data_IF_464196757623
#
_entry.id   IF_464196757623
#
_cell.length_a   1.000
_cell.length_b   1.000
_cell.length_c   1.000
_cell.angle_alpha   90.00
_cell.angle_beta   90.00
_cell.angle_gamma   90.00
#
_symmetry.space_group_name_H-M   'P 1'
#
loop_
_entity.id
_entity.type
_entity.pdbx_description
1 polymer ?
#
# COMPACT_ATOMS: atom_id res chain seq x y z
N UNK A 1 17.78 -16.25 -19.09
CA UNK A 1 17.24 -17.17 -19.09
C UNK A 1 15.92 -17.16 -17.79
N UNK A 2 15.96 -16.50 -16.64
CA UNK A 2 15.01 -15.77 -15.76
C UNK A 2 13.43 -16.13 -16.49
N UNK A 3 13.38 -14.88 -17.66
CA UNK A 3 12.48 -14.26 -18.41
C UNK A 3 12.18 -15.27 -19.66
N UNK A 4 12.49 -16.17 -20.09
CA UNK A 4 12.16 -17.67 -21.02
C UNK A 4 11.80 -18.33 -20.02
N UNK A 5 11.58 -18.30 -18.64
CA UNK A 5 10.92 -19.44 -18.20
C UNK A 5 9.77 -18.71 -17.19
N UNK A 6 10.10 -17.38 -17.08
CA UNK A 6 8.64 -16.46 -16.57
C UNK A 6 7.44 -16.53 -17.67
N UNK A 7 7.56 -16.37 -18.79
CA UNK A 7 7.15 -16.48 -20.27
C UNK A 7 6.55 -18.06 -20.34
N UNK A 8 7.54 -18.87 -19.79
CA UNK A 8 7.06 -20.21 -20.28
C UNK A 8 5.70 -20.82 -19.04
N UNK A 9 6.18 -20.29 -17.36
CA UNK A 9 4.88 -20.55 -17.07
C UNK A 9 3.77 -19.36 -17.11
N UNK A 10 3.61 -18.34 -17.36
CA UNK A 10 2.39 -17.43 -17.71
C UNK A 10 1.48 -18.03 -18.89
N UNK A 11 2.67 -18.82 -19.59
CA UNK A 11 1.75 -19.25 -20.62
C UNK A 11 1.24 -21.14 -20.74
N UNK A 12 1.22 -21.26 -19.55
CA UNK A 12 0.54 -22.82 -19.64
C UNK A 12 -0.20 -22.78 -18.21
N UNK A 13 -1.87 -24.12 -18.89
CA UNK A 13 -2.54 -23.82 -18.30
C UNK A 13 -2.89 -24.84 -17.10
N UNK A 14 -3.83 -23.90 -16.21
CA UNK A 14 -3.46 -23.83 -14.54
C UNK A 14 -3.50 -25.11 -13.77
N UNK A 15 -4.22 -26.49 -14.20
CA UNK A 15 -4.96 -27.01 -13.19
C UNK A 15 -3.52 -28.20 -12.43
N UNK A 16 -3.12 -28.69 -13.26
CA UNK A 16 -1.98 -29.72 -13.00
C UNK A 16 -0.79 -29.53 -12.07
N UNK A 17 0.01 -28.78 -12.88
CA UNK A 17 1.43 -28.35 -11.88
C UNK A 17 1.88 -27.22 -11.25
N UNK A 18 0.81 -26.65 -10.89
CA UNK A 18 1.23 -25.82 -9.82
C UNK A 18 1.62 -26.37 -8.52
N UNK A 19 0.77 -27.58 -8.02
CA UNK A 19 0.97 -27.88 -6.85
C UNK A 19 2.75 -28.68 -6.67
N UNK A 20 3.40 -28.88 -7.39
CA UNK A 20 4.51 -29.75 -7.44
C UNK A 20 5.48 -28.55 -7.05
N UNK A 21 5.59 -27.35 -7.84
CA UNK A 21 6.54 -26.32 -7.75
C UNK A 21 7.14 -25.84 -7.54
N UNK A 22 5.90 -25.89 -6.27
CA UNK A 22 6.11 -24.46 -5.25
C UNK A 22 7.29 -24.33 -4.53
N UNK A 23 8.48 -25.30 -4.46
CA UNK A 23 9.73 -26.03 -3.67
C UNK A 23 11.24 -25.17 -3.70
N UNK A 24 11.51 -25.82 -4.86
CA UNK A 24 12.38 -25.86 -5.11
C UNK A 24 13.75 -24.86 -4.90
N UNK A 25 13.34 -23.89 -5.21
CA UNK A 25 14.44 -22.55 -5.62
C UNK A 25 14.69 -21.85 -4.50
N UNK A 26 13.45 -21.56 -3.69
CA UNK A 26 13.52 -20.75 -2.33
C UNK A 26 14.04 -21.64 -1.11
N UNK A 27 13.36 -22.67 -0.90
CA UNK A 27 14.25 -23.65 0.17
C UNK A 27 15.32 -24.18 -0.04
N UNK A 28 16.01 -24.06 -1.79
CA UNK A 28 17.67 -24.32 -1.87
C UNK A 28 18.12 -23.11 -0.57
N UNK A 29 17.98 -21.53 -1.29
CA UNK A 29 18.59 -20.45 -0.83
C UNK A 29 18.95 -20.93 0.91
N UNK A 30 17.27 -20.97 1.33
CA UNK A 30 17.26 -21.40 2.95
C UNK A 30 18.22 -22.17 3.56
N UNK A 31 18.35 -23.38 2.80
CA UNK A 31 18.91 -24.50 3.38
C UNK A 31 20.37 -24.09 3.17
N UNK A 32 21.12 -23.40 2.16
CA UNK A 32 22.35 -23.05 1.76
C UNK A 32 22.78 -22.07 3.03
N UNK A 33 21.89 -21.27 3.25
CA UNK A 33 22.42 -19.92 4.30
C UNK A 33 21.85 -20.54 5.85
N UNK A 34 21.37 -20.88 6.13
CA UNK A 34 21.05 -22.16 7.26
C UNK A 34 22.35 -23.08 7.60
N UNK A 35 22.77 -23.77 6.42
CA UNK A 35 24.16 -24.66 7.29
C UNK A 35 25.43 -23.44 6.77
N UNK A 36 25.58 -22.56 6.58
CA UNK A 36 26.19 -21.38 5.86
C UNK A 36 27.54 -21.71 5.06
N UNK A 37 26.81 -22.28 4.06
CA UNK A 37 27.51 -22.81 2.82
C UNK A 37 28.14 -22.10 1.75
N UNK A 38 27.89 -20.37 1.99
CA UNK A 38 28.61 -19.61 0.83
C UNK A 38 28.98 -18.88 1.69
N UNK A 39 30.15 -18.67 1.27
CA UNK A 39 30.97 -16.81 2.31
C UNK A 39 30.41 -15.66 2.30
N UNK A 40 29.49 -15.17 1.27
CA UNK A 40 28.84 -13.40 1.08
C UNK A 40 27.42 -13.84 0.76
N UNK A 41 26.60 -13.25 0.87
CA UNK A 41 24.90 -13.36 0.04
C UNK A 41 25.57 -12.77 -1.08
N UNK A 42 26.08 -12.07 -1.36
CA UNK A 42 26.32 -10.61 -3.02
C UNK A 42 26.55 -11.41 -3.72
N UNK A 43 27.03 -12.76 -3.90
CA UNK A 43 27.56 -13.45 -4.84
C UNK A 43 26.40 -14.07 -5.61
N UNK A 44 25.22 -14.46 -4.39
CA UNK A 44 24.11 -15.22 -5.17
C UNK A 44 23.19 -13.98 -6.10
N UNK A 45 22.89 -14.36 -7.27
CA UNK A 45 21.96 -13.66 -8.31
C UNK A 45 20.32 -13.40 -8.17
N UNK A 46 20.15 -14.25 -6.55
CA UNK A 46 18.79 -14.68 -6.53
C UNK A 46 18.69 -13.00 -4.98
N UNK A 47 19.83 -12.71 -4.42
CA UNK A 47 19.61 -11.45 -3.62
C UNK A 47 19.77 -10.49 -3.99
N UNK A 48 19.69 -10.11 -5.71
CA UNK A 48 20.50 -9.07 -6.34
C UNK A 48 18.90 -7.91 -6.44
N UNK A 49 18.82 -7.12 -5.80
CA UNK A 49 17.60 -5.93 -5.64
C UNK A 49 16.34 -6.28 -7.07
N UNK A 50 17.39 -6.12 -8.14
CA UNK A 50 16.45 -6.10 -9.46
C UNK A 50 16.31 -7.92 -9.75
N UNK A 51 15.93 -8.55 -8.85
CA UNK A 51 15.97 -10.46 -8.98
C UNK A 51 14.75 -10.45 -8.01
N UNK A 52 15.06 -9.99 -6.49
CA UNK A 52 13.95 -9.95 -5.90
C UNK A 52 12.66 -9.15 -6.11
N UNK A 53 12.87 -7.95 -6.49
CA UNK A 53 11.59 -7.20 -7.28
C UNK A 53 10.68 -8.09 -8.35
N UNK A 54 11.65 -8.51 -9.32
CA UNK A 54 10.97 -9.59 -10.26
C UNK A 54 10.24 -11.28 -9.96
N UNK A 55 10.61 -11.14 -8.59
CA UNK A 55 10.04 -12.19 -7.94
C UNK A 55 8.75 -11.94 -7.33
N UNK A 56 8.77 -11.13 -6.60
CA UNK A 56 8.05 -10.04 -6.36
C UNK A 56 6.92 -10.03 -7.43
N UNK A 57 6.91 -9.39 -8.46
CA UNK A 57 6.18 -9.44 -9.71
C UNK A 57 5.78 -10.48 -9.93
N UNK A 58 6.50 -11.28 -10.12
CA UNK A 58 5.69 -12.95 -11.03
C UNK A 58 4.87 -13.55 -10.28
N UNK A 59 5.05 -13.27 -8.54
CA UNK A 59 4.20 -13.97 -7.64
C UNK A 59 3.11 -13.31 -7.19
N UNK A 60 3.11 -12.27 -7.31
CA UNK A 60 1.43 -11.45 -7.40
C UNK A 60 0.95 -11.65 -8.73
N UNK A 61 1.60 -11.47 -10.08
CA UNK A 61 1.17 -12.38 -11.27
C UNK A 61 0.37 -13.62 -11.57
N UNK A 62 1.01 -14.60 -10.41
CA UNK A 62 0.75 -15.60 -10.03
C UNK A 62 -0.48 -16.02 -9.69
N UNK A 63 -0.72 -14.84 -8.18
CA UNK A 63 -2.27 -14.75 -7.55
C UNK A 63 -3.12 -14.33 -8.38
N UNK A 64 -2.82 -13.06 -8.92
CA UNK A 64 -3.61 -12.58 -10.42
C UNK A 64 -4.78 -14.28 -11.37
N UNK A 65 -3.35 -14.77 -11.44
CA UNK A 65 -3.63 -15.72 -12.67
C UNK A 65 -4.57 -17.10 -12.04
N UNK A 66 -4.39 -17.36 -10.61
CA UNK A 66 -5.10 -18.20 -9.76
C UNK A 66 -6.37 -17.80 -9.42
N UNK A 67 -7.03 -16.89 -9.35
CA UNK A 67 -7.48 -16.11 -8.28
C UNK A 67 -8.69 -15.22 -9.32
N UNK A 68 -8.12 -14.55 -9.92
CA UNK A 68 -8.83 -14.05 -11.28
C UNK A 68 -9.18 -12.42 -9.76
N UNK A 69 -10.62 -12.27 -10.44
CA UNK A 69 -11.99 -11.82 -9.36
C UNK A 69 -11.64 -11.95 -7.73
N UNK A 70 -11.53 -13.16 -7.67
CA UNK A 70 -10.91 -13.45 -6.07
C UNK A 70 -10.08 -12.49 -5.61
N UNK A 71 -8.91 -12.19 -5.68
CA UNK A 71 -7.65 -11.38 -5.53
C UNK A 71 -8.18 -9.94 -4.85
N UNK A 72 -9.43 -9.33 -5.00
CA UNK A 72 -10.19 -8.45 -4.38
C UNK A 72 -11.32 -8.99 -3.48
N UNK A 73 -11.24 -10.17 -3.68
CA UNK A 73 -11.91 -10.59 -2.47
C UNK A 73 -11.43 -9.84 -0.75
N UNK A 74 -12.59 -9.99 0.29
CA UNK A 74 -12.27 -9.30 1.40
C UNK A 74 -10.90 -9.66 2.14
N UNK A 75 -10.07 -10.65 1.70
CA UNK A 75 -8.91 -10.88 2.35
C UNK A 75 -7.51 -11.05 1.36
N UNK A 76 -7.47 -10.19 0.79
CA UNK A 76 -6.23 -10.22 -0.29
C UNK A 76 -5.31 -10.85 0.02
N UNK A 77 -4.86 -11.75 -0.85
CA UNK A 77 -3.64 -12.53 -0.88
C UNK A 77 -2.19 -12.11 -0.77
N UNK A 78 -1.62 -10.89 -1.34
CA UNK A 78 -0.74 -10.03 -1.33
C UNK A 78 -0.85 -8.44 -1.04
N UNK A 79 -0.50 -8.09 0.01
CA UNK A 79 -0.98 -6.46 0.55
C UNK A 79 0.40 -5.33 0.05
N UNK A 80 0.33 -4.41 -0.17
CA UNK A 80 1.65 -3.89 -1.03
C UNK A 80 2.30 -2.95 0.24
N UNK A 81 2.57 -3.46 0.96
CA UNK A 81 2.75 -2.94 2.61
C UNK A 81 4.25 -3.14 2.62
N UNK A 82 5.71 -2.61 3.19
CA UNK A 82 6.89 -3.52 3.57
C UNK A 82 6.30 -4.39 4.84
N UNK A 83 5.77 -4.15 5.73
CA UNK A 83 5.94 -4.89 6.82
C UNK A 83 4.95 -6.68 6.62
N UNK A 84 3.94 -6.38 5.32
CA UNK A 84 3.56 -7.80 4.98
C UNK A 84 4.21 -8.54 4.07
N UNK A 85 5.72 -7.87 3.43
CA UNK A 85 6.60 -8.18 2.66
C UNK A 85 7.75 -9.11 3.38
N UNK A 86 8.16 -8.14 5.21
CA UNK A 86 8.72 -8.38 6.36
C UNK A 86 8.07 -9.80 6.72
N UNK A 87 7.16 -10.18 7.25
CA UNK A 87 6.02 -11.16 8.00
C UNK A 87 5.24 -11.98 7.61
N UNK A 88 4.40 -11.50 6.44
CA UNK A 88 3.33 -11.70 6.11
C UNK A 88 3.41 -13.45 5.57
N UNK A 89 3.03 -14.39 5.81
CA UNK A 89 2.78 -16.29 5.45
C UNK A 89 2.67 -16.50 3.90
N UNK A 90 1.82 -15.21 3.35
CA UNK A 90 1.97 -15.81 2.00
C UNK A 90 3.17 -15.75 1.58
N UNK A 91 3.95 -14.27 1.81
CA UNK A 91 5.11 -14.18 1.12
C UNK A 91 6.56 -14.61 2.16
N UNK A 92 6.25 -15.24 2.77
CA UNK A 92 7.38 -15.73 3.67
C UNK A 92 8.52 -16.24 3.46
N UNK A 93 8.91 -16.74 1.84
CA UNK A 93 9.46 -16.91 1.55
C UNK A 93 10.57 -15.60 0.66
N UNK A 94 9.87 -14.63 0.52
CA UNK A 94 10.65 -13.40 0.44
C UNK A 94 11.36 -12.78 2.07
N UNK A 95 10.94 -12.99 3.00
CA UNK A 95 11.20 -11.79 4.54
C UNK A 95 12.60 -12.19 4.40
N UNK A 96 13.63 -12.84 4.66
CA UNK A 96 14.88 -12.91 4.51
C UNK A 96 15.57 -11.76 3.63
N UNK A 97 14.98 -12.37 2.08
CA UNK A 97 15.56 -10.94 1.09
C UNK A 97 15.15 -9.62 1.16
N UNK A 98 14.29 -9.28 2.00
CA UNK A 98 13.47 -7.74 2.01
C UNK A 98 14.30 -7.12 2.99
N UNK A 99 14.25 -8.25 4.44
CA UNK A 99 15.01 -7.77 5.71
C UNK A 99 16.30 -7.46 5.20
N UNK A 100 16.89 -7.83 3.98
CA UNK A 100 18.38 -7.97 3.49
C UNK A 100 18.67 -6.44 2.51
N UNK A 101 17.09 -6.09 2.48
CA UNK A 101 17.85 -4.81 0.91
C UNK A 101 18.06 -3.67 1.62
N UNK A 102 18.86 -2.55 0.77
CA UNK A 102 18.59 -0.86 1.32
C UNK A 102 17.37 -0.84 1.40
N UNK A 103 16.87 0.25 2.00
CA UNK A 103 15.66 1.34 2.24
C UNK A 103 14.96 1.70 0.73
N UNK A 104 15.96 1.68 -0.15
CA UNK A 104 15.41 2.07 -1.55
C UNK A 104 15.32 0.75 -2.33
N UNK A 105 16.10 0.10 -2.09
CA UNK A 105 15.52 -1.20 -2.87
C UNK A 105 14.40 -1.80 -2.25
N UNK A 106 14.26 -1.84 -0.80
CA UNK A 106 12.94 -2.24 -0.18
C UNK A 106 11.48 -1.66 -0.97
N UNK A 107 11.74 -0.06 -1.18
CA UNK A 107 11.31 0.61 -1.93
C UNK A 107 10.40 0.21 -3.15
N UNK A 108 11.74 -0.04 -3.95
CA UNK A 108 11.56 -0.45 -5.40
C UNK A 108 11.01 -2.06 -5.80
N UNK A 109 10.82 -2.42 -4.58
CA UNK A 109 10.24 -4.12 -4.49
C UNK A 109 8.65 -3.64 -4.11
N UNK A 110 8.67 -2.99 -3.40
CA UNK A 110 7.22 -2.30 -3.28
C UNK A 110 5.93 -1.91 -3.98
N UNK A 111 6.86 -0.87 -4.87
CA UNK A 111 6.60 0.09 -5.81
C UNK A 111 6.15 -1.41 -6.87
N UNK A 112 7.18 -2.08 -7.13
CA UNK A 112 6.82 -3.33 -7.91
C UNK A 112 5.29 -3.93 -8.03
N UNK A 113 5.20 -4.35 -6.98
CA UNK A 113 4.31 -5.15 -6.36
C UNK A 113 2.88 -4.19 -6.48
N UNK A 114 2.74 -2.76 -6.03
CA UNK A 114 1.85 -2.24 -5.83
C UNK A 114 1.45 -1.87 -7.55
N UNK A 115 2.33 -1.36 -8.40
CA UNK A 115 2.49 -1.31 -10.09
C UNK A 115 1.42 -2.43 -10.66
N UNK A 116 1.87 -3.48 -10.19
CA UNK A 116 1.33 -4.98 -10.57
C UNK A 116 0.15 -5.51 -10.43
N UNK A 117 -0.54 -4.81 -9.35
CA UNK A 117 -1.89 -4.90 -8.19
C UNK A 117 -2.81 -4.05 -9.60
N UNK A 118 -1.84 -2.55 -9.31
CA UNK A 118 -2.47 -1.48 -10.40
C UNK A 118 -3.16 -1.89 -12.04
N UNK A 119 -1.88 -2.66 -12.49
CA UNK A 119 -2.05 -3.10 -13.98
C UNK A 119 -3.32 -4.22 -13.82
N UNK A 120 -3.53 -4.82 -13.43
CA UNK A 120 -4.78 -5.63 -13.35
C UNK A 120 -6.32 -5.10 -12.51
N UNK A 121 -6.29 -3.72 -12.12
CA UNK A 121 -7.10 -3.07 -11.28
C UNK A 121 -8.22 -3.10 -12.51
N UNK A 122 -8.03 -2.17 -13.75
CA UNK A 122 -8.88 -1.37 -14.60
C UNK A 122 -9.67 -2.35 -15.42
N UNK A 123 -9.33 -4.30 -15.29
CA UNK A 123 -10.09 -4.99 -16.59
C UNK A 123 -10.87 -5.86 -15.47
N UNK A 124 -10.33 -6.44 -14.06
CA UNK A 124 -10.88 -7.88 -13.62
C UNK A 124 -12.29 -7.11 -12.60
N UNK A 125 -11.83 -5.97 -12.19
CA UNK A 125 -13.12 -5.82 -10.83
C UNK A 125 -14.84 -5.78 -11.07
N UNK A 126 -15.34 -5.83 -12.46
CA UNK A 126 -16.66 -5.95 -12.60
C UNK A 126 -16.81 -5.62 -14.12
N UNK A 127 -17.68 -6.30 -14.94
CA UNK A 127 -18.09 -6.31 -15.92
C UNK A 127 -19.14 -4.80 -16.11
N UNK A 128 -19.32 -4.77 -14.79
CA UNK A 128 -20.77 -3.66 -14.76
C UNK A 128 -20.39 -2.61 -13.73
N UNK A 129 -18.98 -2.51 -13.21
CA UNK A 129 -18.62 -1.24 -12.66
C UNK A 129 -17.12 -1.15 -13.14
N UNK A 130 -17.22 0.27 -13.89
CA UNK A 130 -15.93 1.21 -14.29
C UNK A 130 -15.50 1.72 -13.04
N UNK A 131 -14.15 1.91 -13.16
CA UNK A 131 -13.55 2.66 -12.04
C UNK A 131 -13.75 4.16 -12.60
N UNK A 132 -13.83 5.05 -11.38
CA UNK A 132 -13.26 6.13 -11.41
C UNK A 132 -12.39 7.37 -12.37
N UNK A 133 -12.75 8.36 -13.36
CA UNK A 133 -11.71 8.96 -13.50
C UNK A 133 -10.67 9.60 -12.52
N UNK A 134 -11.07 9.96 -11.37
CA UNK A 134 -9.68 9.98 -10.80
C UNK A 134 -8.91 9.51 -10.60
N UNK A 135 -9.58 7.92 -10.12
CA UNK A 135 -8.74 6.67 -9.88
C UNK A 135 -8.14 6.19 -10.62
N UNK A 136 -8.51 6.23 -12.40
CA UNK A 136 -7.53 6.24 -13.47
C UNK A 136 -6.77 6.94 -13.43
N UNK A 137 -6.69 8.51 -13.54
CA UNK A 137 -5.78 9.27 -13.80
C UNK A 137 -4.43 8.50 -12.56
N UNK A 138 -5.13 8.52 -11.51
CA UNK A 138 -4.15 8.57 -10.01
C UNK A 138 -3.06 7.06 -10.58
N UNK A 139 -3.88 5.88 -10.59
CA UNK A 139 -3.19 5.01 -11.36
C UNK A 139 -2.45 4.64 -12.79
N UNK A 140 -2.16 5.99 -13.41
CA UNK A 140 -1.84 5.91 -15.07
C UNK A 140 -0.40 7.24 -14.13
N UNK A 141 -0.47 7.94 -13.71
CA UNK A 141 0.25 8.49 -12.86
C UNK A 141 1.56 8.03 -12.19
N UNK A 142 0.91 6.66 -10.81
CA UNK A 142 1.63 5.86 -9.96
C UNK A 142 2.12 4.58 -10.89
N UNK A 143 1.99 4.63 -12.68
CA UNK A 143 2.63 3.41 -13.19
C UNK A 143 3.45 4.35 -13.83
N UNK A 144 3.75 5.71 -13.96
CA UNK A 144 5.21 6.20 -15.02
C UNK A 144 6.20 5.82 -14.96
N UNK A 145 7.33 5.28 -16.25
CA UNK A 145 7.98 4.65 -15.50
C UNK A 145 9.49 5.28 -15.27
N UNK A 146 9.29 6.77 -14.54
CA UNK A 146 10.20 7.61 -13.80
C UNK A 146 10.03 8.05 -12.57
N UNK A 147 8.32 7.53 -11.78
CA UNK A 147 7.98 7.93 -10.59
C UNK A 147 8.62 7.66 -9.28
N UNK A 148 9.43 6.65 -9.59
CA UNK A 148 10.71 6.61 -8.28
C UNK A 148 11.53 7.23 -8.45
N UNK A 149 12.08 7.91 -9.51
CA UNK A 149 13.74 9.03 -9.81
C UNK A 149 12.72 10.22 -9.37
N UNK A 150 11.77 10.48 -9.20
CA UNK A 150 11.38 12.07 -9.62
C UNK A 150 10.17 12.13 -8.16
N UNK A 151 10.01 11.04 -7.79
CA UNK A 151 9.26 11.25 -6.20
C UNK A 151 10.53 11.56 -5.51
N UNK A 152 11.92 10.98 -5.76
CA UNK A 152 13.06 11.01 -5.14
C UNK A 152 13.73 12.26 -5.35
N UNK A 153 13.86 12.78 -6.40
CA UNK A 153 14.12 14.10 -6.69
C UNK A 153 13.78 15.11 -5.84
N UNK A 154 12.21 14.84 -5.88
CA UNK A 154 11.02 16.09 -4.94
C UNK A 154 11.46 15.49 -3.27
N UNK A 155 11.36 14.40 -2.99
CA UNK A 155 11.47 13.98 -1.22
C UNK A 155 12.67 14.84 -1.48
N UNK A 156 13.94 14.57 -1.89
CA UNK A 156 15.23 15.01 -1.49
C UNK A 156 15.39 16.84 -1.58
N UNK A 157 14.71 17.48 -2.75
CA UNK A 157 14.46 18.50 -2.47
C UNK A 157 13.59 19.32 -1.59
N UNK A 158 12.51 19.06 -0.92
CA UNK A 158 12.01 19.09 0.19
C UNK A 158 12.52 19.08 1.32
N UNK A 159 13.39 17.68 1.80
CA UNK A 159 13.98 17.69 2.59
C UNK A 159 15.69 18.57 3.06
N UNK A 160 15.54 19.32 2.13
CA UNK A 160 16.91 20.56 2.37
C UNK A 160 16.45 21.89 2.77
N UNK A 161 15.03 21.95 2.83
CA UNK A 161 14.01 23.25 2.69
C UNK A 161 13.82 24.45 1.81
N UNK A 162 15.25 24.47 1.28
CA UNK A 162 16.20 25.56 0.36
C UNK A 162 15.17 25.58 -1.25
N UNK A 163 14.44 24.44 -1.74
CA UNK A 163 13.68 24.39 -2.95
C UNK A 163 12.52 24.83 -2.71
N UNK A 164 12.00 24.87 -2.00
CA UNK A 164 10.93 25.22 -1.71
C UNK A 164 9.40 26.18 -2.79
N UNK A 165 10.49 27.41 -3.37
CA UNK A 165 9.77 28.23 -3.87
C UNK A 165 9.68 27.62 -5.90
N UNK A 166 10.33 26.68 -5.65
CA UNK A 166 10.55 25.60 -7.14
C UNK A 166 9.28 24.50 -7.32
N UNK A 167 8.90 24.04 -5.89
CA UNK A 167 8.06 22.55 -5.95
C UNK A 167 6.40 22.46 -6.10
N UNK A 168 6.38 23.79 -6.36
CA UNK A 168 4.70 24.20 -6.74
C UNK A 168 4.16 23.38 -7.72
N UNK A 169 5.28 23.50 -9.08
CA UNK A 169 5.17 22.98 -10.19
C UNK A 169 5.41 21.50 -10.25
N UNK A 170 5.61 21.02 -9.47
CA UNK A 170 6.21 19.35 -9.91
C UNK A 170 5.00 18.51 -9.69
N UNK A 171 4.57 17.87 -11.05
CA UNK A 171 3.02 16.96 -11.15
C UNK A 171 3.34 15.63 -10.03
N UNK A 172 4.33 15.44 -9.56
CA UNK A 172 4.58 14.81 -8.04
C UNK A 172 3.87 15.03 -7.22
N UNK A 173 4.10 16.65 -7.09
CA UNK A 173 3.53 17.04 -5.89
C UNK A 173 1.48 17.50 -6.25
N UNK A 174 1.32 17.22 -7.20
CA UNK A 174 -0.10 17.52 -7.74
C UNK A 174 -0.43 15.96 -7.33
N UNK A 175 0.82 14.77 -7.88
CA UNK A 175 -0.13 13.33 -7.94
C UNK A 175 -0.63 13.71 -6.36
N UNK A 176 0.88 13.53 -5.60
CA UNK A 176 0.58 13.42 -3.89
C UNK A 176 -0.47 14.25 -3.47
N UNK A 177 -1.25 15.55 -3.90
CA UNK A 177 -2.18 16.31 -3.17
C UNK A 177 -3.43 15.57 -3.99
N UNK A 178 -3.44 15.32 -5.19
CA UNK A 178 -4.95 14.68 -5.70
C UNK A 178 -5.27 13.13 -4.86
N UNK A 179 -3.83 13.06 -4.47
CA UNK A 179 -4.04 11.06 -3.53
C UNK A 179 -4.94 11.62 -2.45
N UNK A 180 -3.99 13.01 -1.55
CA UNK A 180 -4.64 13.16 -0.34
C UNK A 180 -6.27 13.56 -0.62
N UNK A 181 -6.75 14.41 -1.70
CA UNK A 181 -8.10 14.99 -1.80
C UNK A 181 -8.77 13.11 -2.52
N UNK A 182 -8.45 12.68 -2.79
CA UNK A 182 -9.52 11.23 -3.27
C UNK A 182 -9.33 10.52 -1.70
N UNK A 183 -8.25 10.50 -0.64
CA UNK A 183 -8.76 10.31 0.60
C UNK A 183 -8.97 10.69 1.42
N UNK A 184 -9.25 11.77 1.38
CA UNK A 184 -10.14 12.96 1.97
C UNK A 184 -12.01 12.93 1.39
N UNK A 185 -11.84 13.05 0.45
CA UNK A 185 -13.42 12.77 -0.53
C UNK A 185 -13.17 11.93 -1.55
N UNK A 186 -13.34 10.23 -0.96
CA UNK A 186 -13.06 9.19 -2.41
C UNK A 186 -14.43 9.16 -3.42
N UNK A 187 -14.62 8.43 -3.96
CA UNK A 187 -15.26 8.31 -5.54
C UNK A 187 -16.84 7.79 -4.75
N UNK A 188 -17.76 8.51 -4.14
CA UNK A 188 -19.09 8.36 -4.08
C UNK A 188 -20.05 7.45 -4.54
N UNK A 189 -19.68 7.74 -5.92
CA UNK A 189 -20.85 7.60 -7.05
C UNK A 189 -20.51 6.23 -7.86
N UNK A 190 -19.45 5.45 -7.43
CA UNK A 190 -18.97 4.50 -7.67
C UNK A 190 -19.31 3.10 -6.97
N UNK A 191 -19.55 1.92 -7.87
CA UNK A 191 -20.36 1.02 -6.68
C UNK A 191 -19.49 0.11 -5.63
N UNK A 192 -19.76 -0.45 -4.73
CA UNK A 192 -19.73 -0.44 -3.48
C UNK A 192 -18.17 -1.07 -3.44
N UNK A 193 -18.54 -2.19 -3.79
CA UNK A 193 -16.71 -3.29 -3.94
C UNK A 193 -15.85 -2.44 -5.09
N UNK A 194 -16.31 -1.76 -6.09
CA UNK A 194 -15.29 -0.95 -6.62
C UNK A 194 -15.16 0.37 -5.81
N UNK A 195 -15.56 1.31 -4.98
CA UNK A 195 -15.59 2.18 -4.16
C UNK A 195 -14.35 1.65 -2.99
N UNK A 196 -14.62 0.84 -2.31
CA UNK A 196 -13.77 0.33 -1.24
C UNK A 196 -12.53 -0.09 -1.91
N UNK A 197 -12.50 -0.42 -3.55
CA UNK A 197 -10.98 -1.24 -3.68
C UNK A 197 -10.17 0.01 -4.61
N UNK A 198 -10.93 0.89 -4.79
CA UNK A 198 -10.58 1.94 -5.21
C UNK A 198 -9.82 2.78 -3.97
N UNK A 199 -10.38 3.34 -3.20
CA UNK A 199 -9.92 3.74 -1.91
C UNK A 199 -8.63 3.26 -1.49
N UNK A 200 -8.69 1.53 -1.08
CA UNK A 200 -7.54 0.74 -0.43
C UNK A 200 -5.97 0.88 -1.32
N UNK A 201 -6.55 1.02 -2.81
CA UNK A 201 -5.42 0.91 -3.55
C UNK A 201 -5.00 2.50 -3.47
N UNK A 202 -5.79 3.86 -3.47
CA UNK A 202 -5.27 4.77 -3.00
C UNK A 202 -4.63 5.02 -1.50
N UNK A 203 -4.63 4.51 -0.33
CA UNK A 203 -4.52 4.03 0.72
C UNK A 203 -2.96 3.41 0.80
N UNK A 204 -2.91 2.31 -0.24
CA UNK A 204 -1.64 1.93 -0.55
C UNK A 204 -0.29 2.47 -1.15
N UNK A 205 -1.07 3.62 -2.48
CA UNK A 205 -0.08 3.93 -2.79
C UNK A 205 0.56 5.71 -1.89
N UNK A 206 -0.46 5.90 -0.68
CA UNK A 206 -0.35 6.81 0.28
C UNK A 206 1.11 6.28 1.30
N UNK A 207 0.30 5.35 1.71
CA UNK A 207 1.37 4.67 2.59
C UNK A 207 2.67 4.35 1.86
N UNK A 208 2.58 4.06 0.88
CA UNK A 208 3.89 3.58 0.04
C UNK A 208 5.06 5.26 0.37
N UNK A 209 4.33 6.36 -0.31
CA UNK A 209 4.70 7.58 -0.16
C UNK A 209 5.58 8.01 1.50
N UNK A 210 4.52 7.65 2.24
CA UNK A 210 4.76 8.29 3.46
C UNK A 210 5.86 7.32 4.16
N UNK A 211 6.00 5.88 3.88
CA UNK A 211 7.08 5.12 4.01
C UNK A 211 7.94 5.30 3.84
N UNK A 212 8.23 5.72 1.92
CA UNK A 212 9.60 6.00 1.66
C UNK A 212 10.33 7.22 1.01
N UNK A 213 8.93 8.04 1.41
CA UNK A 213 9.40 9.67 0.90
C UNK A 213 8.26 10.85 1.14
N UNK A 214 7.87 10.02 2.74
CA UNK A 214 7.60 10.94 4.06
C UNK A 214 8.00 12.53 4.10
N UNK A 215 8.60 12.97 3.24
CA UNK A 215 8.96 14.58 2.91
C UNK A 215 8.00 15.14 2.16
N UNK A 216 7.33 14.55 0.97
CA UNK A 216 5.92 14.63 -0.03
C UNK A 216 4.99 14.50 0.77
N UNK A 217 5.02 14.01 1.96
CA UNK A 217 3.61 13.66 2.58
C UNK A 217 3.82 15.00 3.26
N UNK A 218 4.55 15.37 4.32
CA UNK A 218 4.97 16.07 5.26
C UNK A 218 4.55 17.82 4.69
N UNK A 219 4.92 17.32 3.23
CA UNK A 219 4.90 18.49 3.06
C UNK A 219 3.30 19.01 2.02
N UNK A 220 2.60 18.03 1.18
CA UNK A 220 1.37 17.98 1.18
C UNK A 220 0.51 18.46 2.61
N UNK A 221 0.35 17.93 3.26
CA UNK A 221 -0.23 17.66 4.60
C UNK A 221 0.04 19.50 4.92
N UNK A 222 1.53 20.09 5.40
CA UNK A 222 1.33 21.57 5.23
C UNK A 222 1.39 22.25 4.87
N UNK A 223 1.13 22.25 3.57
CA UNK A 223 0.54 22.80 2.03
C UNK A 223 -1.08 23.10 2.43
N UNK A 224 -1.82 21.92 2.58
CA UNK A 224 -3.24 21.62 2.55
C UNK A 224 -3.29 22.68 4.32
N UNK A 225 -3.13 22.29 5.31
CA UNK A 225 -3.22 23.14 6.28
C UNK A 225 -2.89 24.59 6.63
N UNK A 226 -2.07 24.76 5.65
CA UNK A 226 -1.89 26.57 5.63
C UNK A 226 -2.69 27.15 4.17
N UNK A 227 -3.39 26.48 3.58
CA UNK A 227 -4.73 27.22 2.84
C UNK A 227 -5.94 27.45 3.50
N UNK A 228 -6.35 26.80 4.38
CA UNK A 228 -7.12 26.40 5.35
C UNK A 228 -7.36 28.26 5.58
N UNK A 229 -8.60 28.86 5.63
CA UNK A 229 -9.02 29.92 6.18
C UNK A 229 -8.48 30.08 7.51
N UNK A 230 -8.19 31.32 8.18
CA UNK A 230 -8.22 31.54 9.83
C UNK A 230 -8.56 31.13 10.95
N UNK A 231 -10.15 31.37 10.54
CA UNK A 231 -11.30 31.15 10.79
C UNK A 231 -11.31 29.36 11.35
N UNK A 232 -10.57 28.58 10.69
CA UNK A 232 -11.46 27.15 11.12
C UNK A 232 -9.61 26.51 11.49
N UNK A 233 -8.52 27.34 11.28
CA UNK A 233 -7.53 27.19 12.43
C UNK A 233 -7.91 26.73 13.68
N UNK A 234 -8.52 27.59 14.73
CA UNK A 234 -8.88 27.65 15.96
C UNK A 234 -10.45 26.75 15.88
N UNK A 235 -11.01 25.89 14.99
CA UNK A 235 -12.15 25.23 15.16
C UNK A 235 -12.38 24.18 13.90
N UNK A 236 -11.84 23.11 14.58
CA UNK A 236 -11.73 21.39 13.68
C UNK A 236 -10.64 21.53 13.12
N UNK A 237 -9.47 21.84 13.22
CA UNK A 237 -8.12 20.21 12.45
C UNK A 237 -8.47 19.33 12.77
N UNK A 238 -8.59 18.52 12.20
CA UNK A 238 -8.07 17.12 11.77
C UNK A 238 -6.85 17.03 11.06
N UNK A 239 -5.89 16.21 11.20
CA UNK A 239 -4.92 16.61 10.36
C UNK A 239 -5.17 14.86 9.04
N UNK A 240 -4.30 15.75 7.85
CA UNK A 240 -4.30 14.50 7.39
C UNK A 240 -3.70 13.51 7.63
N UNK A 241 -2.30 13.13 8.47
CA UNK A 241 -1.61 12.85 9.30
C UNK A 241 -2.45 11.56 10.48
N UNK A 242 -3.61 12.25 11.20
CA UNK A 242 -4.41 11.29 11.97
C UNK A 242 -5.52 10.27 11.23
N UNK A 243 -5.53 11.09 10.10
CA UNK A 243 -6.56 9.91 8.94
C UNK A 243 -5.73 8.59 8.42
N UNK A 244 -4.22 9.07 8.51
CA UNK A 244 -2.96 8.30 8.35
C UNK A 244 -3.37 7.12 9.04
N UNK A 245 -2.83 7.86 10.46
CA UNK A 245 -2.62 7.15 11.49
C UNK A 245 -3.67 6.13 11.32
N UNK A 246 -4.90 6.81 11.62
CA UNK A 246 -6.21 5.88 12.19
C UNK A 246 -6.27 4.70 10.88
N UNK A 247 -6.01 5.39 9.89
CA UNK A 247 -5.91 4.07 8.48
C UNK A 247 -4.96 2.98 8.47
N UNK A 248 -3.89 3.29 9.05
CA UNK A 248 -3.06 2.36 9.10
C UNK A 248 -3.20 0.91 10.38
N UNK A 249 -3.69 1.64 11.26
CA UNK A 249 -4.20 0.75 12.38
C UNK A 249 -5.95 0.20 11.62
N UNK A 250 -6.89 0.48 10.61
CA UNK A 250 -7.80 0.03 10.73
C UNK A 250 -8.02 -0.80 9.33
N UNK A 251 -7.35 -1.13 8.80
CA UNK A 251 -6.60 -1.55 7.24
C UNK A 251 -6.74 -3.13 7.94
N UNK A 252 -6.14 -3.55 9.45
CA UNK A 252 -5.41 -4.70 10.36
C UNK A 252 -6.30 -5.99 9.74
N UNK A 253 -7.98 -5.81 10.35
CA UNK A 253 -8.28 -7.05 10.06
C UNK A 253 -8.88 -7.47 8.13
N UNK A 254 -8.71 -6.61 7.50
CA UNK A 254 -9.31 -6.48 6.19
C UNK A 254 -7.40 -6.94 5.39
N UNK A 255 -6.51 -6.84 6.32
CA UNK A 255 -5.29 -7.08 5.85
C UNK A 255 -4.99 -8.56 6.04
N UNK A 256 -5.91 -9.59 6.22
CA UNK A 256 -5.84 -11.17 6.41
C UNK A 256 -5.79 -11.75 7.78
N UNK A 257 -5.31 -10.73 8.63
CA UNK A 257 -5.11 -11.17 10.18
C UNK A 257 -6.03 -12.54 10.59
N UNK A 258 -6.95 -12.37 10.20
CA UNK A 258 -7.66 -13.55 10.76
C UNK A 258 -7.34 -15.24 10.00
N UNK A 259 -6.57 -15.50 8.85
CA UNK A 259 -6.40 -16.37 8.05
C UNK A 259 -4.41 -16.21 8.61
N UNK A 260 -4.14 -15.31 8.98
CA UNK A 260 -2.53 -15.13 8.99
C UNK A 260 -1.97 -14.55 9.93
N UNK A 261 -2.19 -14.97 11.58
CA UNK A 261 -1.64 -14.38 12.50
C UNK A 261 -0.21 -14.64 12.44
N UNK A 262 0.35 -14.54 11.39
CA UNK A 262 2.06 -14.01 11.45
C UNK A 262 1.92 -12.59 10.35
N UNK A 263 1.07 -11.95 10.35
CA UNK A 263 1.43 -10.39 9.93
C UNK A 263 1.49 -9.54 11.22
N UNK A 264 2.59 -8.57 11.51
CA UNK A 264 3.03 -8.32 12.89
C UNK A 264 3.12 -6.60 12.59
N UNK A 265 2.39 -6.09 11.76
CA UNK A 265 2.65 -4.52 11.35
C UNK A 265 2.40 -4.01 12.85
N UNK A 266 2.83 -2.33 12.80
CA UNK A 266 3.56 -1.45 13.61
C UNK A 266 2.82 -1.06 14.61
N UNK A 267 1.35 -1.06 15.07
CA UNK A 267 0.57 -1.47 14.27
C UNK A 267 -0.59 -2.69 15.07
N UNK A 268 -0.63 -2.14 15.54
CA UNK A 268 -1.24 -3.38 16.82
C UNK A 268 -3.20 -2.60 16.75
N UNK A 269 -3.97 -3.77 16.90
CA UNK A 269 -5.56 -3.12 17.01
C UNK A 269 -5.87 -2.09 18.69
N UNK A 270 -5.02 -2.66 19.33
CA UNK A 270 -4.72 -1.63 20.29
C UNK A 270 -4.71 -0.13 20.56
N UNK A 271 -4.02 0.10 19.15
CA UNK A 271 -3.67 1.41 18.78
C UNK A 271 -5.00 1.91 18.34
N UNK A 272 -5.92 1.75 18.10
CA UNK A 272 -7.80 2.31 18.02
C UNK A 272 -8.01 3.05 19.29
N UNK A 273 -7.23 2.68 20.57
CA UNK A 273 -7.13 3.35 21.76
C UNK A 273 -7.31 5.03 21.79
N UNK A 274 -6.92 5.76 21.01
CA UNK A 274 -7.09 7.31 21.17
C UNK A 274 -7.85 7.28 20.31
N UNK A 275 -8.38 6.86 18.79
CA UNK A 275 -9.44 7.09 17.97
C UNK A 275 -11.24 6.85 18.45
N UNK A 276 -10.97 5.49 19.33
CA UNK A 276 -12.10 5.47 20.34
C UNK A 276 -12.52 5.86 21.43
N UNK A 277 -11.84 6.80 21.81
CA UNK A 277 -12.22 8.21 22.62
C UNK A 277 -12.53 9.47 22.48
N UNK A 278 -11.97 9.70 20.96
CA UNK A 278 -12.34 10.69 19.96
C UNK A 278 -13.73 10.87 19.70
N UNK A 279 -14.21 8.98 19.09
CA UNK A 279 -15.47 8.77 18.27
C UNK A 279 -16.83 8.63 19.86
N UNK A 280 -16.37 8.61 21.34
CA UNK A 280 -16.91 8.34 21.70
C UNK A 280 -16.97 9.51 22.93
N UNK A 281 -16.85 10.51 22.47
CA UNK A 281 -16.52 11.45 23.42
C UNK A 281 -16.30 12.01 24.47
N UNK A 282 -15.16 10.91 24.96
CA UNK A 282 -14.75 10.47 25.95
C UNK A 282 -13.47 11.47 26.28
N UNK A 283 -13.10 11.95 25.05
CA UNK A 283 -12.31 12.99 25.67
C UNK A 283 -12.49 14.67 25.81
N UNK A 284 -14.08 14.84 25.70
CA UNK A 284 -14.66 16.02 26.30
C UNK A 284 -14.15 17.24 24.61
N UNK A 285 -13.99 16.63 23.62
CA UNK A 285 -13.49 17.48 22.45
C UNK A 285 -14.50 17.59 21.40
N UNK A 286 -15.69 18.56 21.07
CA UNK A 286 -16.12 18.19 20.47
C UNK A 286 -15.70 18.75 19.15
N UNK A 287 -14.62 19.43 19.45
CA UNK A 287 -13.34 19.80 18.10
C UNK A 287 -13.32 18.76 17.12
N UNK A 288 -13.80 17.65 16.71
CA UNK A 288 -13.40 16.43 15.80
C UNK A 288 -14.87 15.91 15.24
N UNK A 289 -15.81 17.02 14.95
CA UNK A 289 -16.49 16.62 14.60
C UNK A 289 -16.58 16.31 13.01
N UNK A 290 -16.14 16.66 12.07
CA UNK A 290 -15.52 16.44 10.68
C UNK A 290 -14.47 15.34 10.42
N UNK A 291 -13.81 15.20 11.26
CA UNK A 291 -12.61 13.93 11.59
C UNK A 291 -13.77 12.43 11.83
N UNK A 292 -14.52 12.76 12.82
CA UNK A 292 -15.54 11.87 12.99
C UNK A 292 -17.00 11.63 11.82
N UNK A 293 -16.96 12.29 11.31
CA UNK A 293 -17.66 12.22 9.96
C UNK A 293 -16.90 11.26 8.70
N UNK A 294 -15.80 12.10 8.68
CA UNK A 294 -14.72 11.26 8.22
C UNK A 294 -14.71 9.80 8.08
N UNK A 295 -14.13 9.74 9.57
CA UNK A 295 -14.51 8.04 10.04
C UNK A 295 -15.60 7.14 9.72
N UNK A 296 -16.64 7.76 10.22
CA UNK A 296 -18.00 7.53 10.13
C UNK A 296 -18.38 7.13 8.14
N UNK A 297 -18.10 8.12 7.12
CA UNK A 297 -18.31 7.46 6.12
C UNK A 297 -17.39 6.82 5.29
N UNK A 298 -16.29 6.48 5.88
CA UNK A 298 -15.36 5.73 5.10
C UNK A 298 -15.60 4.43 6.22
N UNK A 299 -15.51 4.18 7.35
CA UNK A 299 -16.00 2.90 7.86
C UNK A 299 -17.58 1.91 7.86
N UNK A 300 -18.68 3.12 7.53
CA UNK A 300 -19.71 2.77 7.15
C UNK A 300 -20.10 2.74 5.72
N UNK A 301 -19.65 3.91 4.57
CA UNK A 301 -20.29 3.77 3.48
C UNK A 301 -18.97 3.42 2.43
N UNK A 302 -17.84 3.03 2.30
CA UNK A 302 -16.74 2.87 2.18
C UNK A 302 -16.31 1.30 2.15
N UNK A 303 -16.27 0.99 3.26
CA UNK A 303 -16.06 -0.78 3.79
C UNK A 303 -16.92 -1.58 4.38
N UNK A 304 -18.45 -1.41 4.38
CA UNK A 304 -19.28 -1.35 5.66
C UNK A 304 -19.36 -2.59 6.42
N UNK A 305 -18.51 -1.60 7.42
CA UNK A 305 -17.76 -2.45 8.69
C UNK A 305 -18.25 -1.25 10.04
N UNK A 306 -19.46 -2.05 10.65
CA UNK A 306 -20.29 -1.56 11.44
C UNK A 306 -20.23 -1.68 12.94
N UNK A 307 -19.50 -2.73 12.95
CA UNK A 307 -19.28 -3.92 13.81
C UNK A 307 -17.75 -3.04 15.14
N UNK A 308 -17.13 -2.40 14.58
CA UNK A 308 -15.51 -2.57 14.92
C UNK A 308 -15.52 -1.90 15.60
N UNK A 309 -15.72 -1.17 15.90
CA UNK A 309 -15.84 -0.11 18.13
C UNK A 309 -16.44 -1.15 19.07
N UNK A 310 -17.06 -2.35 18.51
CA UNK A 310 -17.52 -3.55 19.22
C UNK A 310 -17.02 -4.17 19.65
N UNK A 311 -15.38 -4.59 19.03
CA UNK A 311 -14.36 -5.60 19.45
C UNK A 311 -13.19 -4.97 20.84
N UNK A 312 -13.75 -4.38 21.35
CA UNK A 312 -13.14 -4.12 22.39
C UNK A 312 -14.09 -3.59 23.90
#
# INVERSE_FOLDING_TARGET
>A
MWNKLQRKFLNSHPQEQFRTHRKPHFSSTDYITQYGLIPSLDSIKSFKPKTIAKMAELHTELLFRQLGKKFYEDCMPVIPELEFWESGKYVKHFHRFIAALSTEDQGHVIHVVLQTILSHTPEELSPQALPSERFKYLCQEFQQANFLHEARSLSSALADEQATNQLNNSDHLRVSTDLMYFFEEPEMETEKQQRRLEFQLVYYMIDFLDKFYNPIIDAVGKHTENQLPIAQKDVNVYLFQDQLNFMSVFMKPWQNTFQDCSYTGKRAWQDMGPFKKILTGQGGNYQYHQFNQWIHTFTTEVFEYWNWLDKY
#
